data_IF_884489048410
#
_entry.id   IF_884489048410
#
_cell.length_a   1.000
_cell.length_b   1.000
_cell.length_c   1.000
_cell.angle_alpha   90.00
_cell.angle_beta   90.00
_cell.angle_gamma   90.00
#
_symmetry.space_group_name_H-M   'P 1'
#
loop_
_entity.id
_entity.type
_entity.pdbx_description
1 polymer ?
#
# COMPACT_ATOMS: atom_id res chain seq x y z
N UNK A 1 8.27 -8.06 -14.37
CA UNK A 1 8.77 -8.42 -13.40
C UNK A 1 8.99 -7.50 -11.94
N UNK A 2 8.38 -7.62 -11.07
CA UNK A 2 8.25 -7.15 -10.03
C UNK A 2 10.18 -7.18 -8.89
N UNK A 3 10.08 -5.78 -8.07
CA UNK A 3 11.29 -6.20 -7.37
C UNK A 3 11.21 -5.27 -5.80
N UNK A 4 11.18 -6.52 -4.96
CA UNK A 4 11.14 -5.94 -3.63
C UNK A 4 12.12 -5.97 -2.96
N UNK A 5 12.49 -4.64 -1.54
CA UNK A 5 13.13 -4.31 -0.58
C UNK A 5 12.36 -4.11 0.45
N UNK A 6 13.14 -4.97 1.32
CA UNK A 6 12.63 -5.27 2.87
C UNK A 6 13.70 -4.46 3.73
N UNK A 7 13.28 -3.53 4.48
CA UNK A 7 13.68 -2.62 5.54
C UNK A 7 13.12 -3.14 6.77
N UNK A 8 13.96 -2.72 7.74
CA UNK A 8 12.96 -2.61 8.92
C UNK A 8 12.00 -1.09 9.49
N UNK A 9 10.48 -1.63 9.25
CA UNK A 9 9.91 -1.16 9.10
C UNK A 9 8.76 -0.47 8.02
N UNK A 10 9.73 -0.72 7.10
CA UNK A 10 9.92 -0.44 5.54
C UNK A 10 9.79 -1.10 4.54
N UNK A 11 8.63 -1.65 3.56
CA UNK A 11 8.97 -2.28 2.29
C UNK A 11 8.87 -1.62 1.31
N UNK A 12 9.62 -2.14 0.18
CA UNK A 12 9.36 -1.35 -0.74
C UNK A 12 9.09 -2.36 -2.24
N UNK A 13 8.21 -2.24 -2.85
CA UNK A 13 7.85 -2.49 -4.18
C UNK A 13 7.63 -1.86 -5.10
N UNK A 14 8.58 -2.29 -6.24
CA UNK A 14 9.07 -1.50 -7.28
C UNK A 14 8.14 -2.29 -8.71
N UNK A 15 7.31 -1.79 -9.50
CA UNK A 15 6.91 -2.35 -10.47
C UNK A 15 7.38 -1.81 -11.73
N UNK A 16 7.70 -2.74 -12.52
CA UNK A 16 8.81 -2.69 -13.77
C UNK A 16 7.34 -2.80 -14.76
N UNK A 17 6.25 -3.16 -15.23
CA UNK A 17 5.50 -3.37 -15.51
C UNK A 17 3.77 -3.28 -15.01
N UNK A 18 2.47 -2.57 -15.81
CA UNK A 18 1.62 -3.19 -15.01
C UNK A 18 1.27 -4.13 -14.75
N UNK A 19 0.80 -4.35 -13.69
CA UNK A 19 -0.06 -6.21 -13.22
C UNK A 19 -1.35 -5.94 -13.27
N UNK A 20 -2.03 -6.94 -14.17
CA UNK A 20 -3.54 -6.97 -14.04
C UNK A 20 -4.27 -7.49 -13.19
N UNK A 21 -5.51 -6.69 -12.57
CA UNK A 21 -6.15 -7.84 -11.34
C UNK A 21 -5.59 -7.01 -10.05
N UNK A 22 -6.42 -8.33 -9.04
CA UNK A 22 -5.92 -8.61 -7.65
C UNK A 22 -4.64 -8.85 -7.38
N UNK A 23 -3.79 -7.91 -6.69
CA UNK A 23 -2.20 -9.05 -6.59
C UNK A 23 -2.39 -9.63 -4.82
N UNK A 24 -2.45 -10.03 -4.05
CA UNK A 24 -1.92 -10.38 -2.80
C UNK A 24 -0.72 -9.96 -2.46
N UNK A 25 -0.22 -9.33 -1.19
CA UNK A 25 1.28 -9.17 -1.10
C UNK A 25 1.81 -10.25 -0.89
N UNK A 26 1.90 -11.52 -0.96
CA UNK A 26 2.28 -12.70 -0.95
C UNK A 26 2.76 -13.26 -2.31
N UNK A 27 1.90 -12.73 -3.17
CA UNK A 27 2.12 -12.65 -4.80
C UNK A 27 3.17 -11.68 -4.93
N UNK A 28 3.09 -10.55 -4.73
CA UNK A 28 3.91 -9.59 -4.66
C UNK A 28 5.75 -10.19 -4.60
N UNK A 29 5.58 -11.27 -3.11
CA UNK A 29 6.79 -11.60 -3.19
C UNK A 29 7.22 -11.35 -1.19
N UNK A 30 5.65 -10.67 -0.77
CA UNK A 30 6.14 -10.30 0.21
C UNK A 30 6.10 -11.39 1.14
N UNK A 31 6.33 -11.77 2.65
CA UNK A 31 6.71 -12.76 3.67
C UNK A 31 5.70 -12.27 4.80
N UNK A 32 5.38 -12.63 5.38
CA UNK A 32 4.31 -13.11 6.76
C UNK A 32 5.67 -12.49 7.84
N UNK A 33 7.01 -13.06 7.88
CA UNK A 33 8.13 -12.52 8.77
C UNK A 33 8.38 -11.02 8.18
N UNK A 34 8.17 -10.83 7.11
CA UNK A 34 9.00 -8.88 6.55
C UNK A 34 7.92 -8.21 7.50
N UNK A 35 6.53 -8.42 8.04
CA UNK A 35 5.41 -8.26 8.43
C UNK A 35 4.84 -8.04 9.85
N UNK A 36 6.13 -8.29 10.45
CA UNK A 36 5.59 -7.77 12.24
C UNK A 36 5.84 -6.38 12.35
N UNK A 37 4.85 -5.60 12.93
CA UNK A 37 4.89 -4.18 13.07
C UNK A 37 5.19 -4.12 14.81
N UNK A 38 6.36 -4.23 14.98
CA UNK A 38 6.39 -4.27 16.74
C UNK A 38 6.55 -2.96 17.15
N UNK A 39 7.06 -2.37 16.24
CA UNK A 39 6.58 -0.44 17.00
C UNK A 39 5.28 0.11 16.75
N UNK A 40 4.52 -0.87 16.15
CA UNK A 40 3.16 -0.25 15.35
C UNK A 40 3.18 0.86 14.30
N UNK A 41 4.33 1.13 14.16
CA UNK A 41 4.71 1.58 12.71
C UNK A 41 4.92 1.01 11.41
N UNK A 42 3.92 0.95 10.55
CA UNK A 42 4.32 0.88 8.94
C UNK A 42 4.66 1.34 7.78
N UNK A 43 5.43 1.53 7.17
CA UNK A 43 5.64 2.30 5.74
C UNK A 43 5.84 1.30 4.41
N UNK A 44 4.90 1.57 3.69
CA UNK A 44 4.38 0.80 2.08
C UNK A 44 5.13 1.66 1.50
N UNK A 45 6.11 1.34 0.45
CA UNK A 45 6.39 2.19 -0.69
C UNK A 45 6.07 1.24 -2.11
N UNK A 46 5.31 1.96 -2.72
CA UNK A 46 5.14 1.31 -4.13
C UNK A 46 5.67 2.90 -5.54
N UNK A 47 6.88 1.89 -6.09
CA UNK A 47 7.12 2.82 -6.95
C UNK A 47 6.84 2.38 -8.17
N UNK A 48 6.53 3.13 -8.93
CA UNK A 48 5.47 2.68 -10.22
C UNK A 48 5.83 4.15 -11.51
N UNK A 49 7.40 4.15 -11.29
CA UNK A 49 8.14 5.10 -12.34
C UNK A 49 7.62 4.03 -14.08
N UNK A 50 7.38 5.21 -14.75
CA UNK A 50 7.11 4.42 -15.94
C UNK A 50 5.76 3.51 -16.13
N UNK A 51 4.78 3.85 -14.94
CA UNK A 51 3.28 3.21 -15.26
C UNK A 51 2.71 4.30 -15.36
N UNK A 52 1.88 4.74 -16.29
CA UNK A 52 0.89 5.45 -16.83
C UNK A 52 -0.57 5.71 -15.91
N UNK A 53 -1.18 6.80 -16.12
CA UNK A 53 -2.88 6.77 -15.94
C UNK A 53 -3.65 6.24 -16.48
N UNK A 54 -3.33 6.07 -17.30
CA UNK A 54 -4.06 4.70 -18.13
C UNK A 54 -4.54 3.30 -17.80
N UNK A 55 -3.41 2.75 -17.19
CA UNK A 55 -3.48 1.95 -16.81
C UNK A 55 -3.77 1.37 -15.09
N UNK A 56 -4.27 2.41 -15.10
CA UNK A 56 -4.96 2.72 -13.80
C UNK A 56 -6.39 2.27 -13.27
N UNK A 57 -6.93 1.08 -12.87
CA UNK A 57 -8.27 0.64 -12.02
C UNK A 57 -9.07 2.41 -11.86
N UNK A 58 -10.43 2.56 -12.05
CA UNK A 58 -11.29 3.74 -11.80
C UNK A 58 -10.49 4.36 -10.58
N UNK A 59 -10.72 3.32 -9.54
CA UNK A 59 -10.40 3.43 -7.82
C UNK A 59 -9.32 2.38 -7.51
N UNK A 60 -8.32 2.60 -7.71
CA UNK A 60 -6.75 1.84 -7.15
C UNK A 60 -7.05 1.94 -5.79
N UNK A 61 -6.80 0.79 -5.18
CA UNK A 61 -6.96 0.22 -3.25
C UNK A 61 -6.02 -0.64 -3.53
N UNK A 62 -5.79 -0.37 -1.73
CA UNK A 62 -5.74 -1.08 -1.21
C UNK A 62 -6.23 -1.80 -0.21
N UNK A 63 -5.71 -2.87 0.44
CA UNK A 63 -6.55 -3.77 1.25
C UNK A 63 -5.53 -4.52 2.48
N UNK A 64 -5.72 -4.44 3.56
CA UNK A 64 -4.81 -4.64 4.53
C UNK A 64 -5.38 -5.27 5.42
N UNK A 65 -4.98 -6.50 5.85
CA UNK A 65 -5.34 -7.49 7.06
C UNK A 65 -4.18 -7.86 8.18
N UNK A 66 -5.05 -7.46 9.28
CA UNK A 66 -3.85 -7.72 10.68
C UNK A 66 -4.94 -8.58 11.24
N UNK A 67 -4.57 -9.43 11.91
CA UNK A 67 -4.43 -10.50 13.13
C UNK A 67 -5.66 -9.70 14.27
N UNK A 68 -4.98 -8.48 14.67
CA UNK A 68 -5.16 -8.51 15.70
C UNK A 68 -6.25 -7.47 15.95
N UNK A 69 -7.53 -7.28 16.52
CA UNK A 69 -8.39 -6.47 16.40
C UNK A 69 -7.70 -5.21 17.04
N UNK A 70 -7.90 -4.04 16.32
CA UNK A 70 -7.31 -2.59 16.41
C UNK A 70 -8.35 -1.79 16.99
N UNK A 71 -8.07 -1.44 18.01
CA UNK A 71 -9.17 -0.37 18.66
C UNK A 71 -9.36 1.15 17.52
N UNK A 72 -7.87 1.81 17.06
CA UNK A 72 -7.88 2.72 16.08
C UNK A 72 -6.51 2.53 15.56
N UNK A 73 -6.72 2.70 13.84
CA UNK A 73 -5.53 2.57 13.34
C UNK A 73 -5.82 3.97 12.37
N UNK A 74 -4.63 4.53 12.15
CA UNK A 74 -4.48 5.68 11.04
C UNK A 74 -3.33 5.43 10.33
N UNK A 75 -4.10 5.86 8.70
CA UNK A 75 -3.59 5.87 7.85
C UNK A 75 -3.07 6.90 6.80
N UNK A 76 -2.22 6.83 6.32
CA UNK A 76 -1.82 8.11 5.18
C UNK A 76 -1.47 7.76 4.20
N UNK A 77 -2.33 7.97 3.02
CA UNK A 77 -1.40 7.85 1.55
C UNK A 77 -0.79 9.11 0.78
N UNK A 78 0.44 9.08 0.64
CA UNK A 78 1.52 10.07 -0.21
C UNK A 78 1.07 9.52 -1.52
N UNK A 79 1.00 10.28 -2.36
CA UNK A 79 1.44 10.78 -3.80
C UNK A 79 2.69 11.57 -4.49
N UNK A 80 3.90 11.33 -4.84
CA UNK A 80 5.20 12.17 -5.16
C UNK A 80 5.08 13.32 -4.19
N UNK A 81 5.02 12.95 -2.91
CA UNK A 81 5.33 14.26 -1.98
C UNK A 81 3.73 15.21 -1.59
N UNK A 82 2.90 14.25 -1.77
CA UNK A 82 1.17 14.77 -1.51
C UNK A 82 0.38 14.22 -0.98
N UNK A 83 -0.15 14.44 0.44
CA UNK A 83 -1.41 13.49 0.63
C UNK A 83 -2.52 13.46 -0.06
N UNK A 84 -2.72 12.24 -0.28
CA UNK A 84 -3.98 12.28 -1.15
C UNK A 84 -4.83 10.98 -0.67
N UNK A 85 -4.55 10.49 0.93
CA UNK A 85 -5.46 9.99 1.96
C UNK A 85 -5.06 10.20 3.17
N UNK A 86 -5.98 10.69 4.04
CA UNK A 86 -5.74 10.25 5.06
C UNK A 86 -7.17 9.92 6.06
N UNK A 87 -7.10 8.78 7.02
CA UNK A 87 -8.33 7.92 6.90
C UNK A 87 -8.01 7.47 8.89
N UNK A 88 -8.63 7.12 9.51
CA UNK A 88 -8.86 6.45 11.23
C UNK A 88 -9.68 5.85 10.43
N UNK A 89 -9.41 4.62 10.86
CA UNK A 89 -10.45 3.53 10.84
C UNK A 89 -10.24 3.05 12.80
N UNK A 90 -11.55 2.45 13.37
CA UNK A 90 -12.05 2.53 14.69
C UNK A 90 -12.35 0.90 14.60
N UNK A 91 -11.73 0.24 15.47
CA UNK A 91 -11.89 -1.34 15.38
C UNK A 91 -12.04 -2.45 14.36
N UNK A 92 -11.39 -2.94 14.02
CA UNK A 92 -11.44 -4.14 13.05
C UNK A 92 -10.07 -4.82 13.19
N UNK A 93 -9.77 -5.96 11.90
CA UNK A 93 -8.86 -5.93 11.90
C UNK A 93 -8.60 -6.52 10.15
N UNK A 94 -9.00 -5.31 10.03
CA UNK A 94 -8.47 -4.50 8.25
C UNK A 94 -9.08 -3.32 8.02
N UNK A 95 -8.34 -2.96 6.92
CA UNK A 95 -8.45 -1.37 6.60
C UNK A 95 -8.06 -1.41 4.72
N UNK A 96 -9.27 -0.61 4.25
CA UNK A 96 -9.32 -0.23 2.59
C UNK A 96 -9.16 1.12 2.37
N UNK A 97 -8.04 1.22 1.54
CA UNK A 97 -7.67 2.66 1.50
C UNK A 97 -8.10 2.42 -0.03
N UNK A 98 -9.02 3.47 -0.45
CA UNK A 98 -9.58 3.88 -1.39
C UNK A 98 -9.04 4.76 -2.31
N UNK A 99 -7.97 4.63 -3.47
CA UNK A 99 -7.27 5.72 -4.03
C UNK A 99 -8.11 6.11 -4.95
N UNK A 100 -7.96 7.77 -5.50
CA UNK A 100 -8.77 8.85 -6.72
C UNK A 100 -7.68 8.31 -7.98
N UNK A 101 -7.82 7.71 -8.69
CA UNK A 101 -7.13 7.95 -10.14
C UNK A 101 -7.07 9.12 -10.65
N UNK A 102 -8.18 10.28 -10.53
CA UNK A 102 -7.80 11.35 -10.88
C UNK A 102 -6.82 11.93 -9.99
N UNK A 103 -7.20 12.10 -9.08
CA UNK A 103 -5.59 12.67 -7.94
C UNK A 103 -4.24 12.08 -8.58
N UNK A 104 -4.79 10.79 -8.50
CA UNK A 104 -3.01 10.30 -9.11
C UNK A 104 -2.70 10.75 -10.26
N UNK A 105 -3.11 10.83 -11.48
CA UNK A 105 -3.63 12.07 -12.57
C UNK A 105 -2.56 12.83 -12.52
N UNK A 106 -3.40 14.05 -11.74
CA UNK A 106 -3.02 14.91 -11.42
C UNK A 106 -1.54 15.55 -10.65
N UNK A 107 -0.99 14.49 -10.39
CA UNK A 107 -0.13 14.68 -9.66
C UNK A 107 1.16 12.93 -10.27
N UNK A 108 0.82 12.86 -11.17
CA UNK A 108 1.85 11.80 -12.14
C UNK A 108 3.00 12.43 -12.60
N UNK A 109 4.17 12.62 -12.46
CA UNK A 109 5.06 13.09 -13.07
C UNK A 109 5.93 12.23 -14.28
N UNK A 110 6.29 12.72 -15.33
CA UNK A 110 7.41 12.06 -16.42
C UNK A 110 8.56 11.01 -15.50
N UNK A 111 9.35 10.78 -14.61
CA UNK A 111 10.00 10.57 -14.20
C UNK A 111 10.57 9.75 -12.94
N UNK A 112 9.55 10.21 -12.25
CA UNK A 112 9.06 9.24 -10.60
C UNK A 112 7.73 9.74 -10.42
N UNK A 113 7.40 8.22 -10.09
CA UNK A 113 5.70 8.26 -9.36
C UNK A 113 5.82 7.53 -8.08
N UNK A 114 5.78 7.68 -7.39
CA UNK A 114 5.78 6.75 -6.17
C UNK A 114 4.78 7.02 -5.09
N UNK A 115 3.96 6.03 -5.01
CA UNK A 115 3.06 5.92 -3.94
C UNK A 115 3.72 5.13 -2.37
N UNK A 116 3.33 6.46 -1.50
CA UNK A 116 3.66 5.36 0.10
C UNK A 116 2.75 5.46 0.79
N UNK A 117 2.54 4.28 1.89
CA UNK A 117 1.71 4.15 2.64
C UNK A 117 2.16 4.00 4.38
N UNK A 118 2.15 4.90 4.92
CA UNK A 118 2.18 4.96 6.07
C UNK A 118 1.08 4.49 7.27
N UNK A 119 1.02 3.91 7.97
CA UNK A 119 0.07 3.24 9.08
C UNK A 119 0.65 3.35 10.42
N UNK A 120 -0.46 3.86 11.50
CA UNK A 120 0.00 4.04 12.70
C UNK A 120 -0.92 2.84 13.21
N UNK A 121 -0.30 1.92 13.97
CA UNK A 121 -1.36 0.89 15.10
C UNK A 121 -1.13 1.19 16.74
N UNK A 122 -2.18 0.79 17.19
CA UNK A 122 -2.09 1.71 18.84
C UNK A 122 -1.12 0.18 19.21
N UNK A 123 -0.68 -0.65 18.85
CA UNK A 123 -0.32 -1.52 19.41
C UNK A 123 0.52 -2.55 18.15
N UNK A 124 1.71 -3.54 18.85
CA UNK A 124 2.06 -4.22 17.60
C UNK A 124 0.86 -5.11 16.72
N UNK A 125 1.16 -5.17 15.14
CA UNK A 125 0.50 -5.88 14.69
C UNK A 125 1.18 -6.42 13.45
N UNK A 126 0.00 -7.90 13.61
CA UNK A 126 0.62 -8.87 12.53
C UNK A 126 -0.01 -9.16 11.27
N UNK A 127 0.56 -8.98 10.10
CA UNK A 127 -0.27 -8.72 8.61
C UNK A 127 -0.24 -10.13 8.13
N UNK A 128 -1.79 -10.05 7.20
CA UNK A 128 -1.69 -11.53 6.63
C UNK A 128 -1.48 -10.86 5.14
N UNK A 129 -0.56 -11.63 4.67
CA UNK A 129 -0.04 -10.99 3.44
C UNK A 129 -1.01 -12.10 2.07
N UNK A 130 -1.35 -12.87 2.92
CA UNK A 130 -2.53 -13.75 1.63
C UNK A 130 -3.69 -13.10 1.63
N UNK A 131 -4.03 -12.19 2.58
CA UNK A 131 -5.77 -11.56 2.28
C UNK A 131 -5.21 -10.02 1.96
N UNK A 132 -4.20 -9.60 2.49
CA UNK A 132 -3.78 -8.18 1.81
C UNK A 132 -3.52 -8.17 0.64
N UNK A 133 -3.78 -6.77 -0.22
CA UNK A 133 -3.18 -6.71 -1.34
C UNK A 133 -3.77 -5.60 -2.04
N UNK A 134 -3.35 -5.55 -3.24
CA UNK A 134 -3.34 -4.49 -4.17
C UNK A 134 -4.34 -4.57 -5.12
N UNK A 135 -4.88 -3.58 -5.77
CA UNK A 135 -5.67 -3.85 -7.17
C UNK A 135 -5.83 -2.43 -7.44
N UNK A 136 -4.40 -2.10 -8.62
CA UNK A 136 -4.05 -0.88 -9.03
C UNK A 136 -4.47 -1.22 -10.38
N UNK A 137 -3.74 -2.05 -11.38
CA UNK A 137 -3.48 -1.68 -12.80
C UNK A 137 -4.99 -2.80 -13.40
N UNK A 138 -5.45 -2.15 -14.50
CA UNK A 138 -6.76 -3.00 -15.43
C UNK A 138 -5.79 -4.08 -15.94
#
# INVERSE_FOLDING_TARGET
MTKIEVNQGEIKVKFNEPSSGKLSFAELGINNEDFNVESGLLRLVFDLEGIGEHNYYQMPTIEIFYEENMSETHWICEFNGQTILDKLDHHGHSTTLLLNRKVLNNLEQHHENTLIVHAEFPQPAHLNTKESYIHFFK
#
